data_IF_367812233138
#
_entry.id   IF_367812233138
#
_cell.length_a   1.000
_cell.length_b   1.000
_cell.length_c   1.000
_cell.angle_alpha   90.00
_cell.angle_beta   90.00
_cell.angle_gamma   90.00
#
_symmetry.space_group_name_H-M   'P 1'
#
loop_
_entity.id
_entity.type
_entity.pdbx_description
1 polymer ?
#
# COMPACT_ATOMS: atom_id res chain seq x y z
N UNK A 1 0.15 17.97 11.07
CA UNK A 1 0.89 17.78 11.66
C UNK A 1 1.41 16.17 11.43
N UNK A 2 2.65 15.76 11.42
CA UNK A 2 3.08 13.99 11.03
C UNK A 2 3.09 13.73 13.33
N UNK A 3 2.82 12.61 13.23
CA UNK A 3 2.96 12.49 15.11
C UNK A 3 4.28 11.63 15.14
N UNK A 4 4.89 11.36 14.04
CA UNK A 4 6.49 11.18 13.72
C UNK A 4 7.18 12.23 13.46
N UNK A 5 8.69 12.34 13.68
CA UNK A 5 10.15 13.01 13.20
C UNK A 5 9.80 12.88 11.68
N UNK A 6 10.56 14.36 11.23
CA UNK A 6 10.59 14.37 9.36
C UNK A 6 11.74 13.02 8.84
N UNK A 7 11.55 12.40 8.19
CA UNK A 7 12.17 10.94 7.58
C UNK A 7 13.61 11.67 6.34
N UNK A 8 14.90 11.82 7.34
CA UNK A 8 15.96 12.33 6.46
C UNK A 8 17.02 11.17 6.23
N UNK A 9 17.10 10.77 5.35
CA UNK A 9 17.84 9.46 4.93
C UNK A 9 19.35 9.80 5.37
N UNK A 10 19.54 11.45 5.22
CA UNK A 10 20.83 11.75 5.37
C UNK A 10 21.80 11.21 6.67
N UNK A 11 20.73 10.69 7.51
CA UNK A 11 21.26 10.08 8.95
C UNK A 11 20.87 8.79 9.65
N UNK A 12 20.70 8.42 8.05
CA UNK A 12 20.41 6.74 8.62
C UNK A 12 22.01 5.87 8.87
N UNK A 13 21.32 4.93 9.97
CA UNK A 13 22.37 3.77 9.60
C UNK A 13 22.42 3.27 8.39
N UNK A 14 23.69 2.66 8.28
CA UNK A 14 23.80 1.76 7.20
C UNK A 14 23.08 0.64 7.03
N UNK A 15 22.31 -0.12 7.85
CA UNK A 15 20.86 -1.16 7.70
C UNK A 15 19.82 -0.29 7.26
N UNK A 16 19.73 1.15 7.68
CA UNK A 16 18.46 1.78 7.28
C UNK A 16 18.56 2.18 6.04
N UNK A 17 19.55 2.47 5.43
CA UNK A 17 19.61 2.95 4.37
C UNK A 17 19.91 1.68 2.86
N UNK A 18 20.19 0.62 3.18
CA UNK A 18 20.21 -0.17 2.34
C UNK A 18 18.95 -0.91 2.27
N UNK A 19 18.15 -0.86 3.57
CA UNK A 19 16.94 -1.20 3.42
C UNK A 19 15.77 -0.15 2.42
N UNK A 20 16.04 1.18 2.92
CA UNK A 20 15.12 2.07 2.45
C UNK A 20 15.75 2.20 0.39
N UNK A 21 16.91 2.04 0.55
CA UNK A 21 17.19 1.64 -1.30
C UNK A 21 16.70 1.27 -2.12
N UNK A 22 16.48 -0.67 -1.21
CA UNK A 22 15.77 -1.77 -1.74
C UNK A 22 14.72 -1.36 -1.95
N UNK A 23 13.98 -1.32 -0.99
CA UNK A 23 12.33 -0.03 -0.97
C UNK A 23 12.05 0.47 -2.47
N UNK A 24 13.25 1.66 -2.35
CA UNK A 24 13.03 2.65 -3.38
C UNK A 24 13.52 2.41 -4.76
N UNK A 25 14.32 1.11 -4.63
CA UNK A 25 14.82 0.51 -6.46
C UNK A 25 13.42 -0.38 -6.56
N UNK A 26 13.08 -0.92 -5.37
CA UNK A 26 11.87 -2.55 -5.81
C UNK A 26 10.68 -1.40 -6.83
N UNK A 27 9.71 -2.60 -7.04
CA UNK A 27 8.31 -2.65 -6.92
C UNK A 27 7.93 -1.59 -7.18
N UNK A 28 7.82 -1.30 -5.57
CA UNK A 28 7.15 -0.24 -4.64
C UNK A 28 7.39 1.25 -4.78
N UNK A 29 8.75 1.47 -5.91
CA UNK A 29 9.33 2.23 -6.09
C UNK A 29 9.82 3.86 -5.30
N UNK A 30 8.86 3.59 -4.28
CA UNK A 30 9.25 4.60 -3.09
C UNK A 30 8.73 4.48 -1.88
N UNK A 31 9.87 4.78 -0.90
CA UNK A 31 9.45 4.54 0.48
C UNK A 31 8.34 5.74 1.25
N UNK A 32 7.46 5.30 1.05
CA UNK A 32 5.94 6.05 1.71
C UNK A 32 5.33 5.40 2.83
N UNK A 33 4.22 6.39 3.54
CA UNK A 33 3.41 5.73 4.45
C UNK A 33 4.05 4.69 5.62
N UNK A 34 3.70 3.88 5.54
CA UNK A 34 3.91 2.93 7.31
C UNK A 34 5.73 2.47 6.71
N UNK A 35 6.02 2.39 5.90
CA UNK A 35 7.50 1.97 5.50
C UNK A 35 8.13 3.23 5.86
N UNK A 36 7.75 4.06 6.03
CA UNK A 36 8.75 4.95 6.44
C UNK A 36 8.86 5.01 8.07
N UNK A 37 8.00 4.74 8.27
CA UNK A 37 7.66 4.89 10.01
C UNK A 37 8.40 3.32 10.25
N UNK A 38 8.04 1.98 9.69
CA UNK A 38 8.56 1.06 10.06
C UNK A 38 10.49 0.92 9.66
N UNK A 39 10.45 1.71 8.94
CA UNK A 39 12.34 2.03 8.82
C UNK A 39 13.37 2.56 10.06
N UNK A 40 12.41 2.91 10.60
CA UNK A 40 12.95 3.17 12.50
C UNK A 40 13.18 1.36 12.86
N UNK A 41 12.77 0.49 12.56
CA UNK A 41 13.06 -0.65 12.34
C UNK A 41 13.55 -1.63 11.54
N UNK A 42 14.65 -1.53 10.84
CA UNK A 42 14.93 -1.87 9.55
C UNK A 42 14.52 -3.32 8.63
N UNK A 43 14.93 -4.04 10.05
CA UNK A 43 14.53 -5.64 9.98
C UNK A 43 13.09 -5.80 9.86
N UNK A 44 12.03 -4.91 10.84
CA UNK A 44 11.00 -5.05 10.92
C UNK A 44 10.19 -4.64 9.09
N UNK A 45 10.94 -3.54 8.63
CA UNK A 45 10.74 -2.84 7.54
C UNK A 45 10.69 -3.56 6.35
N UNK A 46 12.31 -4.53 6.20
CA UNK A 46 12.96 -5.49 5.18
C UNK A 46 11.90 -6.55 5.04
N UNK A 47 10.99 -7.19 5.81
CA UNK A 47 10.36 -7.86 6.37
C UNK A 47 8.77 -7.56 5.43
N UNK A 48 8.22 -6.78 6.63
CA UNK A 48 7.11 -6.14 6.18
C UNK A 48 6.83 -5.99 4.39
N UNK A 49 8.00 -4.83 4.15
CA UNK A 49 8.10 -4.71 2.59
C UNK A 49 7.85 -5.62 1.48
N UNK A 50 8.81 -6.84 1.89
CA UNK A 50 8.54 -7.70 0.65
C UNK A 50 7.13 -8.71 1.04
N UNK A 51 6.74 -9.36 2.14
CA UNK A 51 5.75 -9.62 2.05
C UNK A 51 4.57 -9.06 1.30
N UNK A 52 4.04 -7.62 1.89
CA UNK A 52 3.14 -6.63 1.17
C UNK A 52 3.76 -6.23 -0.31
N UNK A 53 4.92 -6.46 -1.03
CA UNK A 53 5.16 -6.39 -2.34
C UNK A 53 4.81 -7.68 -2.80
N UNK A 54 5.10 -8.71 -2.61
CA UNK A 54 4.34 -10.69 -2.85
C UNK A 54 3.08 -10.27 -2.42
N UNK A 55 2.49 -10.16 -1.39
CA UNK A 55 1.03 -9.70 -1.77
C UNK A 55 0.26 -9.06 -3.21
N UNK A 56 0.75 -7.83 -3.61
CA UNK A 56 0.12 -6.95 -4.64
C UNK A 56 1.09 -7.30 -5.59
N UNK A 57 2.08 -8.29 -6.00
CA UNK A 57 2.31 -8.26 -7.51
C UNK A 57 2.90 -9.56 -8.11
N UNK A 58 3.02 -10.52 -6.60
CA UNK A 58 3.75 -12.28 -6.47
C UNK A 58 2.33 -13.22 -6.17
N UNK A 59 1.57 -13.00 -6.19
CA UNK A 59 0.03 -13.12 -5.83
C UNK A 59 -0.58 -13.86 -7.27
N UNK A 60 -1.05 -14.95 -6.99
CA UNK A 60 -1.88 -15.52 -7.94
C UNK A 60 -3.52 -14.51 -8.38
N UNK A 61 -3.16 -13.47 -7.66
CA UNK A 61 -4.61 -12.67 -7.69
C UNK A 61 -3.95 -11.87 -9.08
N UNK A 62 -5.27 -11.60 -9.91
CA UNK A 62 -5.07 -10.59 -11.15
C UNK A 62 -4.96 -9.12 -10.42
N UNK A 63 -4.21 -7.60 -10.81
CA UNK A 63 -4.13 -6.61 -10.17
C UNK A 63 -5.62 -6.08 -9.67
N UNK A 64 -6.53 -6.21 -10.51
CA UNK A 64 -8.33 -6.05 -10.60
C UNK A 64 -8.67 -6.36 -9.40
N UNK A 65 -8.61 -8.22 -9.11
CA UNK A 65 -8.61 -8.59 -7.78
C UNK A 65 -7.66 -8.15 -6.31
N UNK A 66 -6.28 -7.89 -6.80
CA UNK A 66 -5.21 -7.72 -5.48
C UNK A 66 -5.67 -6.29 -5.17
N UNK A 67 -6.62 -4.96 -6.12
CA UNK A 67 -6.38 -4.00 -5.77
C UNK A 67 -7.84 -3.73 -4.91
N UNK A 68 -8.96 -4.17 -5.64
CA UNK A 68 -9.94 -4.34 -5.13
C UNK A 68 -9.82 -5.33 -3.24
N UNK A 69 -9.02 -5.92 -3.12
CA UNK A 69 -9.19 -6.62 -1.76
C UNK A 69 -8.53 -5.58 -1.25
N UNK A 70 -7.84 -5.05 -1.51
CA UNK A 70 -6.79 -3.57 -0.83
C UNK A 70 -7.77 -2.67 -0.07
N UNK A 71 -8.24 -2.16 -1.63
CA UNK A 71 -9.68 -0.59 -1.50
C UNK A 71 -10.47 -1.45 -0.31
N UNK A 72 -10.93 -2.51 -0.36
CA UNK A 72 -11.97 -3.19 0.68
C UNK A 72 -11.78 -2.99 2.17
N UNK A 73 -10.01 -3.91 2.30
CA UNK A 73 -9.71 -3.80 3.73
C UNK A 73 -9.62 -2.61 3.69
N UNK A 74 -8.83 -1.77 3.64
CA UNK A 74 -8.70 -0.09 3.71
C UNK A 74 -10.06 0.37 4.08
N UNK A 75 -10.82 0.35 3.36
CA UNK A 75 -12.74 0.66 4.27
C UNK A 75 -12.80 -0.26 5.07
N UNK A 76 -12.67 -1.01 5.34
CA UNK A 76 -13.06 -2.31 6.47
C UNK A 76 -12.49 -1.59 8.22
N UNK A 77 -11.38 -1.56 7.93
CA UNK A 77 -10.66 -0.91 8.89
C UNK A 77 -10.23 0.74 9.18
N UNK A 78 -11.20 1.53 7.82
CA UNK A 78 -11.40 2.74 7.73
C UNK A 78 -9.58 3.40 7.94
N UNK A 79 -8.75 2.69 7.36
CA UNK A 79 -7.52 3.26 6.74
C UNK A 79 -7.64 4.23 5.38
N UNK A 80 -7.57 5.72 5.97
CA UNK A 80 -7.53 6.33 4.92
C UNK A 80 -5.98 6.93 4.23
N UNK A 81 -4.92 6.30 4.52
CA UNK A 81 -3.87 6.08 4.44
C UNK A 81 -3.92 5.35 3.07
N UNK A 82 -4.59 4.17 3.16
CA UNK A 82 -4.09 2.47 2.26
C UNK A 82 -5.46 3.00 1.26
N UNK A 83 -6.64 3.78 1.52
CA UNK A 83 -7.38 4.23 0.61
C UNK A 83 -7.36 5.17 -0.33
N UNK A 84 -6.44 6.33 0.13
CA UNK A 84 -6.01 7.44 -0.67
C UNK A 84 -4.78 6.96 -1.92
N UNK A 85 -3.69 5.70 -1.22
CA UNK A 85 -2.92 5.26 -1.94
C UNK A 85 -3.22 4.28 -2.77
N UNK A 86 -4.18 3.75 -2.88
CA UNK A 86 -4.70 2.58 -3.34
C UNK A 86 -5.93 2.59 -4.51
N UNK A 87 -7.28 3.60 -3.66
CA UNK A 87 -8.31 4.18 -4.94
C UNK A 87 -7.95 4.57 -6.50
N UNK A 88 -6.54 4.72 -6.78
CA UNK A 88 -6.15 5.30 -8.34
C UNK A 88 -6.13 3.99 -8.80
N UNK A 89 -4.96 2.94 -8.50
CA UNK A 89 -4.60 1.51 -8.33
C UNK A 89 -5.65 0.82 -8.50
N UNK A 90 -6.98 0.25 -8.30
CA UNK A 90 -8.00 -0.23 -8.37
C UNK A 90 -9.04 0.46 -9.68
N UNK A 91 -8.88 1.99 -9.80
CA UNK A 91 -9.42 2.40 -11.13
C UNK A 91 -8.99 1.96 -11.93
N UNK A 92 -7.30 2.07 -12.50
CA UNK A 92 -6.34 1.78 -13.29
C UNK A 92 -6.45 0.06 -13.62
N UNK A 93 -6.69 -0.56 -12.82
CA UNK A 93 -6.68 -2.03 -12.72
C UNK A 93 -8.41 -2.54 -13.18
N UNK A 94 -9.22 -1.41 -13.12
CA UNK A 94 -10.52 -1.86 -13.78
C UNK A 94 -11.65 -2.41 -12.38
N UNK A 95 -11.36 -1.67 -11.46
CA UNK A 95 -12.37 -1.29 -10.79
C UNK A 95 -12.78 -0.12 -10.64
N UNK A 96 -14.72 -0.45 -10.78
CA UNK A 96 -15.79 0.98 -11.36
C UNK A 96 -15.34 1.69 -9.93
N UNK A 97 -15.74 3.18 -10.51
CA UNK A 97 -15.99 4.26 -9.29
C UNK A 97 -17.21 3.91 -8.68
N UNK A 98 -18.29 3.16 -9.27
CA UNK A 98 -19.43 2.91 -8.57
C UNK A 98 -19.19 1.60 -7.30
N UNK A 99 -18.24 1.23 -7.51
CA UNK A 99 -18.41 -0.38 -6.64
C UNK A 99 -17.23 0.20 -5.44
N UNK A 100 -16.42 1.83 -6.75
CA UNK A 100 -15.16 2.28 -4.78
C UNK A 100 -16.56 3.48 -3.91
N UNK A 101 -17.32 4.03 -4.52
CA UNK A 101 -18.21 4.59 -4.09
C UNK A 101 -19.19 3.54 -2.93
N UNK A 102 -19.28 2.57 -3.07
CA UNK A 102 -20.30 1.60 -2.49
C UNK A 102 -19.16 1.07 -1.19
N UNK A 103 -17.96 0.69 -1.83
CA UNK A 103 -16.90 0.50 -0.87
C UNK A 103 -16.45 1.45 0.08
N UNK A 104 -16.40 2.37 -0.24
CA UNK A 104 -16.29 3.63 0.89
C UNK A 104 -17.58 3.98 2.08
N UNK A 105 -18.59 3.75 1.16
CA UNK A 105 -19.78 3.80 1.99
C UNK A 105 -20.06 2.75 2.64
N UNK A 106 -19.47 1.35 2.79
CA UNK A 106 -19.38 0.04 3.51
C UNK A 106 -20.99 -0.50 3.23
N UNK A 107 -20.92 -0.25 1.60
CA UNK A 107 -22.28 -0.97 0.78
C UNK A 107 -21.86 -2.17 0.13
N UNK A 108 -22.81 -3.27 0.20
CA UNK A 108 -21.68 -4.13 -1.14
C UNK A 108 -22.72 -3.34 -2.26
N UNK A 109 -21.11 -3.24 -2.96
CA UNK A 109 -20.58 -3.70 -4.58
C UNK A 109 -21.82 -4.14 -5.79
N UNK A 110 -21.79 -3.38 -6.51
CA UNK A 110 -22.47 -4.17 -7.90
C UNK A 110 -21.02 -4.32 -8.59
N UNK A 111 -21.11 -5.71 -9.36
CA UNK A 111 -20.16 -5.96 -10.32
C UNK A 111 -21.15 -6.35 -11.58
N UNK A 112 -20.39 -5.90 -12.74
CA UNK A 112 -21.00 -6.61 -13.72
C UNK A 112 -20.22 -7.83 -14.18
N UNK A 113 -21.08 -8.84 -14.74
CA UNK A 113 -19.87 -9.84 -15.12
C UNK A 113 -19.34 -9.66 -16.54
N UNK A 114 -18.22 -10.19 -16.50
CA UNK A 114 -17.12 -10.07 -18.04
C UNK A 114 -17.86 -10.79 -18.68
#
# INVERSE_FOLDING_TARGET
>A
MYRYPNFDPNVFTPRQLEVYERIASGQRKAVTGPLRIWLHNPELADLAQALGEYCRFGSALPPRLSELAIVTTAAHWRSGYEWAAHERHALNAGVSGDALCAIAANRAPSFVAN
#
